data_IF_805368456281
#
_entry.id   IF_805368456281
#
_cell.length_a   1.000
_cell.length_b   1.000
_cell.length_c   1.000
_cell.angle_alpha   90.00
_cell.angle_beta   90.00
_cell.angle_gamma   90.00
#
_symmetry.space_group_name_H-M   'P 1'
#
loop_
_entity.id
_entity.type
_entity.pdbx_description
1 polymer ?
#
# COMPACT_ATOMS: atom_id res chain seq x y z
N UNK A 1 -23.47 28.92 39.47
CA UNK A 1 -21.86 28.40 38.69
C UNK A 1 -21.89 27.24 38.15
N UNK A 2 -22.75 26.43 38.63
CA UNK A 2 -22.89 25.06 37.83
C UNK A 2 -22.89 24.70 36.37
N UNK A 3 -23.82 25.51 35.65
CA UNK A 3 -23.81 26.36 34.20
C UNK A 3 -22.71 26.24 33.54
N UNK A 4 -22.24 27.57 34.53
CA UNK A 4 -21.07 27.80 33.53
C UNK A 4 -19.57 26.66 33.76
N UNK A 5 -19.63 26.40 34.98
CA UNK A 5 -18.68 25.17 35.00
C UNK A 5 -19.03 24.08 33.84
N UNK A 6 -20.24 23.54 33.41
CA UNK A 6 -20.72 22.60 32.42
C UNK A 6 -20.49 23.30 31.11
N UNK A 7 -20.92 24.75 30.80
CA UNK A 7 -20.27 25.31 29.53
C UNK A 7 -18.36 25.36 29.60
N UNK A 8 -17.91 26.03 30.17
CA UNK A 8 -16.22 25.39 30.25
C UNK A 8 -15.95 23.92 29.63
N UNK A 9 -16.43 23.22 30.60
CA UNK A 9 -16.01 21.70 30.09
C UNK A 9 -16.46 21.49 28.92
N UNK A 10 -17.12 21.96 28.57
CA UNK A 10 -17.87 21.30 27.04
C UNK A 10 -16.61 22.07 25.70
N UNK A 11 -16.53 23.58 26.52
CA UNK A 11 -15.46 23.83 25.40
C UNK A 11 -13.91 24.00 25.61
N UNK A 12 -13.80 23.34 26.75
CA UNK A 12 -12.65 22.71 26.66
C UNK A 12 -12.50 21.56 26.07
N UNK A 13 -13.27 20.73 26.16
CA UNK A 13 -13.62 19.18 25.48
C UNK A 13 -13.00 19.58 24.06
N UNK A 14 -13.99 20.75 23.59
CA UNK A 14 -14.15 20.36 21.89
C UNK A 14 -12.41 21.09 21.49
N UNK A 15 -11.22 21.40 21.85
CA UNK A 15 -10.41 21.37 21.54
C UNK A 15 -9.84 19.93 21.47
N UNK A 16 -9.93 18.86 21.77
CA UNK A 16 -9.47 17.71 21.37
C UNK A 16 -9.77 17.58 19.87
N UNK A 17 -10.97 18.36 18.82
CA UNK A 17 -10.24 18.61 17.90
C UNK A 17 -11.67 16.85 16.77
N UNK A 18 -12.52 16.23 17.67
CA UNK A 18 -13.31 15.17 17.21
C UNK A 18 -14.55 14.95 18.07
N UNK A 19 -15.39 14.60 17.63
CA UNK A 19 -16.71 14.15 18.14
C UNK A 19 -16.44 13.18 19.47
N UNK A 20 -16.83 13.23 20.13
CA UNK A 20 -16.70 12.56 21.82
C UNK A 20 -17.78 11.57 21.57
N UNK A 21 -17.81 10.14 21.54
CA UNK A 21 -19.24 9.43 22.36
C UNK A 21 -18.72 8.54 23.62
N UNK A 22 -18.55 9.37 24.35
CA UNK A 22 -18.76 8.77 25.59
C UNK A 22 -19.43 9.66 27.45
N UNK A 23 -19.75 8.79 27.90
CA UNK A 23 -20.27 9.50 28.98
C UNK A 23 -19.07 10.23 29.94
N UNK A 24 -18.92 11.53 30.18
CA UNK A 24 -17.89 12.22 30.74
C UNK A 24 -18.38 12.22 32.54
N UNK A 25 -17.76 11.95 33.54
CA UNK A 25 -17.41 12.46 34.79
C UNK A 25 -16.39 13.45 35.27
N UNK A 26 -16.81 14.52 35.56
CA UNK A 26 -15.96 15.42 36.18
C UNK A 26 -15.95 15.71 37.89
N UNK A 27 -15.34 16.14 38.22
CA UNK A 27 -15.29 16.51 39.74
C UNK A 27 -14.30 17.29 39.87
N UNK A 28 -14.88 18.31 40.08
CA UNK A 28 -14.17 19.73 40.42
C UNK A 28 -13.29 20.33 39.02
N UNK A 29 -14.14 20.39 38.26
CA UNK A 29 -13.77 20.66 36.51
C UNK A 29 -12.59 22.10 36.57
N UNK A 30 -12.04 22.02 36.11
CA UNK A 30 -11.27 23.35 36.03
C UNK A 30 -10.50 23.69 34.51
N UNK A 31 -10.38 25.17 34.32
CA UNK A 31 -9.94 25.40 32.67
C UNK A 31 -8.51 24.26 32.41
N UNK A 32 -7.63 24.89 33.42
CA UNK A 32 -6.49 24.28 33.32
C UNK A 32 -6.51 22.68 33.15
N UNK A 33 -6.87 21.78 33.93
CA UNK A 33 -7.20 20.60 34.50
C UNK A 33 -7.92 19.89 32.87
N UNK A 34 -9.13 20.49 32.41
CA UNK A 34 -9.95 20.19 31.26
C UNK A 34 -9.21 20.01 30.23
N UNK A 35 -8.45 21.03 29.56
CA UNK A 35 -7.42 21.91 28.34
C UNK A 35 -6.47 20.39 28.86
N UNK A 36 -5.75 20.60 29.76
CA UNK A 36 -4.82 19.59 29.80
C UNK A 36 -5.27 17.73 29.60
N UNK A 37 -6.24 17.18 29.64
CA UNK A 37 -6.90 16.12 30.01
C UNK A 37 -7.57 16.61 28.12
N UNK A 38 -7.95 17.44 27.85
CA UNK A 38 -8.20 17.26 26.59
C UNK A 38 -6.86 17.42 25.45
N UNK A 39 -5.61 17.69 25.79
CA UNK A 39 -4.49 17.64 24.75
C UNK A 39 -3.93 16.07 24.87
N UNK A 40 -4.08 15.25 26.32
CA UNK A 40 -3.58 13.31 26.72
C UNK A 40 -4.33 12.88 25.65
N UNK A 41 -5.97 13.45 25.35
CA UNK A 41 -7.35 12.94 24.56
C UNK A 41 -6.58 12.64 22.98
N UNK A 42 -6.25 13.90 22.83
CA UNK A 42 -6.00 14.34 21.33
C UNK A 42 -4.36 13.56 21.05
N UNK A 43 -3.63 13.89 21.77
CA UNK A 43 -2.40 13.09 21.72
C UNK A 43 -2.65 11.67 21.38
N UNK A 44 -3.27 11.14 22.51
CA UNK A 44 -3.83 9.19 21.89
C UNK A 44 -4.60 9.24 21.11
N UNK A 45 -5.44 10.04 20.50
CA UNK A 45 -6.15 9.82 19.42
C UNK A 45 -5.45 10.15 17.86
N UNK A 46 -4.28 10.69 18.37
CA UNK A 46 -3.43 10.89 16.94
C UNK A 46 -2.88 9.76 17.06
N UNK A 47 -1.94 9.40 17.97
CA UNK A 47 -1.51 8.04 18.24
C UNK A 47 -2.33 6.74 17.30
N UNK A 48 -3.46 6.73 18.39
CA UNK A 48 -4.47 5.59 17.41
C UNK A 48 -4.49 6.06 16.31
N UNK A 49 -5.28 7.45 15.42
CA UNK A 49 -4.85 7.12 14.19
C UNK A 49 -4.19 6.89 13.46
N UNK A 50 -2.83 7.22 13.62
CA UNK A 50 -1.72 6.73 13.00
C UNK A 50 -1.66 5.26 12.92
N UNK A 51 -1.83 4.37 14.42
CA UNK A 51 -1.16 3.08 14.69
C UNK A 51 -2.59 2.37 13.31
N UNK A 52 -3.80 2.67 13.69
CA UNK A 52 -4.82 2.70 12.63
C UNK A 52 -4.68 2.85 11.13
N UNK A 53 -3.52 4.29 10.44
CA UNK A 53 -3.48 3.88 9.19
C UNK A 53 -2.23 3.25 9.12
N UNK A 54 -1.67 2.70 9.94
CA UNK A 54 -0.28 1.50 9.97
C UNK A 54 -1.00 0.18 10.21
N UNK A 55 -2.04 -0.05 11.07
CA UNK A 55 -2.34 -1.74 11.06
C UNK A 55 -2.96 -1.55 10.08
N UNK A 56 -2.59 -2.82 9.06
CA UNK A 56 -3.25 -3.22 8.06
C UNK A 56 -4.53 -3.77 8.47
N UNK A 57 -5.75 -3.34 7.91
CA UNK A 57 -7.13 -3.58 8.31
C UNK A 57 -6.40 -4.88 7.57
N UNK A 58 -6.81 -6.16 8.79
CA UNK A 58 -7.41 -7.46 8.27
C UNK A 58 -8.73 -7.22 7.49
N UNK A 59 -8.72 -6.94 6.21
CA UNK A 59 -10.07 -6.74 5.23
C UNK A 59 -10.01 -8.77 5.17
N UNK A 60 -10.66 -9.18 5.43
CA UNK A 60 -10.37 -11.03 4.81
C UNK A 60 -10.24 -10.41 4.02
N UNK A 61 -8.62 -11.38 3.47
CA UNK A 61 -8.05 -11.63 2.00
C UNK A 61 -7.11 -12.06 2.45
N UNK A 62 -6.41 -12.92 1.51
CA UNK A 62 -5.12 -13.75 1.58
C UNK A 62 -3.99 -12.86 2.00
N UNK A 63 -3.12 -13.01 3.08
CA UNK A 63 -2.26 -12.00 2.46
C UNK A 63 -1.26 -12.93 2.32
N UNK A 64 -0.19 -12.58 1.45
CA UNK A 64 0.82 -13.26 0.76
C UNK A 64 2.43 -12.93 1.29
N UNK A 65 3.20 -13.30 1.86
CA UNK A 65 4.50 -12.93 2.52
C UNK A 65 5.82 -13.28 1.12
N UNK A 66 6.57 -12.45 1.59
CA UNK A 66 8.03 -12.91 0.39
C UNK A 66 8.21 -14.11 0.18
N UNK A 67 7.63 -15.31 0.60
CA UNK A 67 8.37 -16.58 0.32
C UNK A 67 6.96 -16.98 -0.34
N UNK A 68 5.71 -16.70 -0.18
CA UNK A 68 4.81 -17.48 -0.97
C UNK A 68 4.90 -16.62 -2.51
N UNK A 69 5.05 -15.26 -2.43
CA UNK A 69 5.15 -14.50 -3.49
C UNK A 69 6.19 -14.94 -4.29
N UNK A 70 7.31 -15.26 -3.93
CA UNK A 70 8.52 -16.03 -4.67
C UNK A 70 8.38 -17.68 -5.32
N UNK A 71 7.26 -18.11 -4.63
CA UNK A 71 6.63 -18.95 -5.45
C UNK A 71 5.93 -19.34 -6.69
N UNK A 72 5.17 -18.10 -6.61
CA UNK A 72 4.39 -17.62 -7.49
C UNK A 72 5.07 -16.85 -8.49
N UNK A 73 5.96 -15.63 -8.29
CA UNK A 73 6.72 -15.11 -8.91
C UNK A 73 7.82 -15.46 -9.57
N UNK A 74 8.69 -15.74 -10.68
CA UNK A 74 9.80 -16.17 -10.85
C UNK A 74 10.71 -15.37 -10.33
N UNK A 75 11.02 -13.78 -10.42
CA UNK A 75 11.64 -12.92 -9.81
C UNK A 75 12.13 -12.92 -8.65
N UNK A 76 13.70 -12.41 -8.51
CA UNK A 76 14.41 -12.88 -7.24
C UNK A 76 15.29 -11.27 -7.32
N UNK A 77 15.98 -11.51 -5.99
CA UNK A 77 16.54 -10.66 -5.75
C UNK A 77 17.53 -10.00 -7.09
N UNK A 78 18.10 -9.07 -7.92
CA UNK A 78 17.64 -7.71 -7.41
C UNK A 78 16.50 -7.46 -8.09
N UNK A 79 15.68 -7.98 -8.67
CA UNK A 79 14.37 -7.64 -9.52
C UNK A 79 13.07 -8.17 -9.00
N UNK A 80 12.77 -8.63 -7.44
CA UNK A 80 12.11 -8.70 -6.92
C UNK A 80 11.28 -7.02 -6.31
N UNK A 81 10.52 -6.61 -6.75
CA UNK A 81 9.88 -5.05 -6.51
C UNK A 81 9.11 -5.24 -5.75
N UNK A 82 8.25 -6.61 -5.12
CA UNK A 82 6.81 -6.52 -4.17
C UNK A 82 7.34 -7.39 -3.50
N UNK A 83 7.34 -6.94 -1.28
CA UNK A 83 7.67 -7.49 -0.42
C UNK A 83 6.81 -8.19 0.61
N UNK A 84 5.06 -8.18 -0.15
CA UNK A 84 4.10 -8.57 0.60
C UNK A 84 2.82 -8.52 -0.07
N UNK A 85 2.08 -9.09 0.05
CA UNK A 85 0.35 -8.65 -0.57
C UNK A 85 -0.52 -8.39 0.64
N UNK A 86 -1.37 -7.86 0.90
CA UNK A 86 -2.27 -7.12 2.09
C UNK A 86 -3.56 -7.09 1.82
N UNK A 87 -3.58 -7.32 0.04
CA UNK A 87 -5.57 -7.45 -0.04
C UNK A 87 -4.89 -8.25 -1.63
N UNK A 88 -5.81 -9.61 -1.47
CA UNK A 88 -5.94 -10.48 -3.21
C UNK A 88 -7.35 -10.53 -2.91
N UNK A 89 -8.17 -9.96 -3.99
CA UNK A 89 -9.61 -10.45 -4.81
C UNK A 89 -9.10 -11.22 -6.01
N UNK A 90 -9.28 -12.61 -6.22
CA UNK A 90 -9.03 -12.99 -7.35
C UNK A 90 -10.48 -12.88 -8.15
N UNK A 91 -9.67 -12.59 -9.70
CA UNK A 91 -9.99 -11.76 -10.74
C UNK A 91 -10.40 -10.77 -10.46
N UNK A 92 -10.17 -10.01 -9.77
CA UNK A 92 -10.55 -8.56 -9.29
C UNK A 92 -9.40 -7.49 -9.22
N UNK A 93 -9.08 -7.84 -7.95
CA UNK A 93 -8.16 -6.65 -7.48
C UNK A 93 -6.94 -7.30 -6.44
N UNK A 94 -5.60 -6.75 -6.54
CA UNK A 94 -4.78 -7.28 -5.55
C UNK A 94 -3.62 -5.70 -5.22
N UNK A 95 -3.40 -5.65 -3.70
CA UNK A 95 -3.30 -4.56 -3.11
C UNK A 95 -1.30 -5.29 -2.91
N UNK A 96 -0.39 -4.73 -3.06
CA UNK A 96 0.90 -5.51 -3.22
C UNK A 96 1.68 -4.23 -2.66
N UNK A 97 2.39 -3.97 -1.50
CA UNK A 97 3.21 -3.72 -0.88
C UNK A 97 5.22 -3.70 -0.76
N UNK A 98 5.46 -2.47 -1.52
CA UNK A 98 7.30 -2.46 -1.59
C UNK A 98 7.66 -1.36 -0.61
N UNK A 99 8.51 -2.21 -0.16
CA UNK A 99 9.43 -1.23 1.08
C UNK A 99 10.48 -0.82 0.42
N UNK A 100 10.49 0.47 -0.09
CA UNK A 100 11.78 1.54 -0.14
C UNK A 100 13.33 1.99 0.40
N UNK A 101 13.92 0.72 0.35
CA UNK A 101 15.12 1.17 1.17
C UNK A 101 16.16 1.82 0.91
N UNK A 102 17.55 2.75 1.29
CA UNK A 102 18.70 2.87 0.94
C UNK A 102 19.22 1.68 0.50
N UNK A 103 19.27 0.73 0.56
CA UNK A 103 19.98 -0.50 -0.04
C UNK A 103 19.50 -0.96 -1.23
N UNK A 104 18.57 -0.67 -1.53
CA UNK A 104 18.60 -0.99 -3.52
C UNK A 104 19.78 -0.50 -4.12
N UNK A 105 20.15 -1.68 -5.36
CA UNK A 105 21.16 -1.16 -5.81
C UNK A 105 21.01 -0.38 -6.72
N UNK A 106 19.77 0.09 -7.20
CA UNK A 106 19.37 1.46 -8.49
C UNK A 106 20.11 2.47 -7.75
N UNK A 107 19.37 2.51 -6.47
CA UNK A 107 20.23 4.27 -6.00
C UNK A 107 21.25 4.33 -5.70
N UNK A 108 22.64 3.69 -6.29
CA UNK A 108 24.39 4.09 -6.68
C UNK A 108 24.11 4.99 -7.76
N UNK A 109 23.79 4.72 -8.47
CA UNK A 109 23.18 5.31 -9.62
C UNK A 109 22.02 6.33 -9.79
N UNK A 110 21.11 6.12 -9.42
CA UNK A 110 19.79 7.39 -9.60
C UNK A 110 19.43 8.03 -8.26
N UNK A 111 19.76 9.02 -7.91
CA UNK A 111 20.93 9.66 -8.56
C UNK A 111 22.11 9.87 -6.70
N UNK A 112 23.59 10.06 -7.89
CA UNK A 112 24.75 10.44 -6.08
C UNK A 112 24.01 11.70 -5.72
N UNK A 113 24.03 11.77 -4.50
CA UNK A 113 22.99 12.40 -3.34
C UNK A 113 21.93 13.07 -3.37
N UNK A 114 21.09 12.51 -4.28
CA UNK A 114 19.78 12.60 -4.96
C UNK A 114 19.44 11.53 -5.15
N UNK A 115 18.81 10.48 -3.80
CA UNK A 115 18.34 8.94 -4.24
C UNK A 115 16.61 9.35 -4.56
N UNK A 116 16.04 8.92 -5.91
CA UNK A 116 15.05 8.77 -6.32
C UNK A 116 14.69 7.18 -7.04
N UNK A 117 13.88 6.53 -7.02
CA UNK A 117 13.49 5.62 -7.02
C UNK A 117 13.19 5.69 -8.73
N UNK A 118 13.82 5.14 -9.93
CA UNK A 118 13.39 4.76 -11.20
C UNK A 118 11.81 4.72 -11.49
N UNK A 119 11.07 5.27 -11.69
CA UNK A 119 9.66 5.83 -12.52
C UNK A 119 9.24 4.11 -12.74
N UNK A 120 10.43 3.62 -13.71
CA UNK A 120 10.06 2.72 -14.70
C UNK A 120 10.34 1.29 -13.77
N UNK A 121 10.63 1.29 -12.42
CA UNK A 121 10.43 0.06 -11.58
C UNK A 121 9.30 0.43 -11.10
N UNK A 122 8.99 1.41 -10.52
CA UNK A 122 7.65 1.48 -10.00
C UNK A 122 6.82 0.73 -10.70
N UNK A 123 6.70 1.21 -11.97
CA UNK A 123 6.05 0.52 -12.81
C UNK A 123 5.88 -0.86 -12.71
N UNK A 124 7.51 -1.60 -13.12
CA UNK A 124 7.67 -2.70 -12.59
C UNK A 124 6.91 -3.59 -11.22
N UNK A 125 6.92 -2.68 -10.52
CA UNK A 125 6.39 -3.52 -9.40
C UNK A 125 5.21 -3.79 -9.11
N UNK A 126 4.26 -2.46 -9.85
CA UNK A 126 2.61 -2.74 -10.41
C UNK A 126 2.61 -4.04 -11.25
N UNK A 127 3.44 -3.96 -11.81
CA UNK A 127 3.62 -5.31 -13.05
C UNK A 127 3.51 -6.66 -12.21
N UNK A 128 4.68 -6.66 -11.41
CA UNK A 128 4.75 -7.68 -10.51
C UNK A 128 3.47 -7.86 -9.88
N UNK A 129 3.19 -7.21 -9.17
CA UNK A 129 1.69 -7.42 -8.27
C UNK A 129 0.53 -7.69 -9.12
N UNK A 130 0.60 -7.31 -10.31
CA UNK A 130 -0.42 -7.74 -11.37
C UNK A 130 -0.25 -9.29 -11.71
N UNK A 131 0.84 -9.76 -11.92
CA UNK A 131 1.36 -10.82 -11.92
C UNK A 131 0.77 -12.42 -11.13
N UNK A 132 1.19 -11.56 -9.57
CA UNK A 132 0.46 -12.23 -8.68
C UNK A 132 -0.95 -12.19 -8.53
N UNK A 133 -1.93 -11.19 -8.87
CA UNK A 133 -3.56 -11.47 -9.33
C UNK A 133 -3.87 -12.41 -10.44
N UNK A 134 -2.94 -12.21 -11.32
CA UNK A 134 -3.39 -13.58 -12.65
C UNK A 134 -3.21 -14.81 -12.42
N UNK A 135 -1.46 -14.83 -11.63
CA UNK A 135 -1.06 -16.45 -11.93
C UNK A 135 -2.11 -16.76 -10.54
N UNK A 136 -2.64 -16.38 -9.62
CA UNK A 136 -3.46 -17.07 -8.47
C UNK A 136 -4.62 -17.02 -8.86
N UNK A 137 -5.04 -16.61 -10.24
CA UNK A 137 -6.29 -16.89 -10.68
C UNK A 137 -6.42 -17.91 -11.94
N UNK A 138 -5.24 -18.90 -12.03
CA UNK A 138 -5.28 -19.61 -12.62
C UNK A 138 -5.15 -21.09 -11.70
N UNK A 139 -5.08 -21.93 -12.73
CA UNK A 139 -5.00 -23.72 -12.19
C UNK A 139 -3.35 -23.96 -13.14
N UNK A 140 -2.51 -24.38 -12.13
CA UNK A 140 -1.35 -24.70 -12.36
C UNK A 140 -0.62 -23.87 -12.95
N UNK A 141 -0.43 -22.68 -11.75
CA UNK A 141 0.32 -21.61 -12.21
C UNK A 141 1.95 -21.54 -12.08
N UNK A 142 2.56 -22.68 -11.43
CA UNK A 142 3.59 -23.22 -11.03
C UNK A 142 4.24 -23.42 -12.62
N UNK A 143 3.69 -23.52 -13.55
CA UNK A 143 3.96 -23.84 -15.26
C UNK A 143 3.59 -22.57 -16.28
N UNK A 144 3.25 -21.70 -15.45
CA UNK A 144 2.79 -20.30 -16.04
C UNK A 144 3.40 -18.85 -16.02
N UNK A 145 4.02 -18.38 -16.93
CA UNK A 145 4.64 -17.35 -16.91
C UNK A 145 3.94 -16.17 -17.53
N UNK A 146 4.05 -15.05 -17.07
CA UNK A 146 3.03 -13.73 -17.29
C UNK A 146 4.01 -12.70 -17.99
N UNK A 147 3.67 -12.33 -19.46
CA UNK A 147 4.51 -11.64 -20.12
C UNK A 147 3.95 -10.06 -19.79
N UNK A 148 4.65 -9.04 -20.12
CA UNK A 148 3.79 -7.82 -20.46
C UNK A 148 3.99 -7.47 -21.81
N UNK A 149 2.64 -7.09 -22.63
CA UNK A 149 2.65 -7.12 -23.90
C UNK A 149 2.75 -5.50 -24.30
N UNK A 150 2.08 -4.34 -23.39
CA UNK A 150 1.64 -3.01 -23.66
C UNK A 150 1.55 -2.67 -22.15
N UNK A 151 2.12 -1.11 -22.29
CA UNK A 151 1.88 -0.24 -21.13
C UNK A 151 1.18 0.98 -22.07
N UNK A 152 0.33 1.20 -20.97
CA UNK A 152 -0.31 3.06 -21.70
C UNK A 152 -0.68 3.59 -20.33
N UNK A 153 -0.39 4.91 -20.64
CA UNK A 153 -1.43 5.83 -20.03
C UNK A 153 -0.33 6.22 -18.50
N UNK A 154 1.22 5.91 -19.01
CA UNK A 154 1.83 5.83 -17.81
C UNK A 154 2.09 6.96 -17.51
N UNK A 155 2.14 7.83 -15.86
CA UNK A 155 2.35 9.01 -15.62
C UNK A 155 2.92 8.81 -14.29
N UNK A 156 3.86 9.36 -13.87
CA UNK A 156 4.72 9.77 -12.65
C UNK A 156 4.38 11.11 -12.03
N UNK A 157 4.06 10.78 -10.93
CA UNK A 157 3.40 12.22 -10.53
C UNK A 157 4.13 13.26 -9.28
N UNK A 158 4.85 12.30 -8.42
CA UNK A 158 5.60 12.44 -7.37
C UNK A 158 7.25 11.62 -7.41
N UNK A 159 7.93 11.98 -6.82
CA UNK A 159 9.36 10.98 -6.43
C UNK A 159 9.06 10.12 -5.42
N UNK A 160 9.55 8.89 -5.64
CA UNK A 160 9.42 8.15 -4.52
C UNK A 160 10.93 8.19 -4.33
N UNK A 161 11.41 8.24 -2.48
CA UNK A 161 12.72 8.49 -2.21
C UNK A 161 12.92 7.34 -0.77
N UNK A 162 14.48 7.04 -0.34
CA UNK A 162 14.35 5.89 0.39
C UNK A 162 13.23 6.20 1.76
N UNK A 163 13.06 5.01 2.24
CA UNK A 163 11.96 5.24 3.62
C UNK A 163 10.67 5.50 3.27
N UNK A 164 10.24 5.55 1.72
CA UNK A 164 9.09 4.95 1.50
C UNK A 164 8.54 3.54 1.47
N UNK A 165 7.04 3.68 1.68
CA UNK A 165 6.35 2.43 1.26
C UNK A 165 5.35 2.96 0.27
N UNK A 166 5.72 2.00 -0.66
CA UNK A 166 4.61 1.84 -1.94
C UNK A 166 3.50 1.27 -1.74
N UNK A 167 2.45 1.59 -1.97
CA UNK A 167 1.19 0.90 -2.25
C UNK A 167 0.64 0.35 -3.35
N UNK A 168 0.92 -0.54 -3.64
CA UNK A 168 0.53 -0.81 -5.50
C UNK A 168 -0.85 -1.63 -5.65
N UNK A 169 -1.81 -0.73 -6.20
CA UNK A 169 -3.02 -0.78 -6.56
C UNK A 169 -3.16 -1.65 -7.47
N UNK A 170 -3.86 -2.68 -7.60
CA UNK A 170 -3.99 -3.25 -9.73
C UNK A 170 -5.36 -3.91 -9.60
N UNK A 171 -5.75 -3.38 -10.33
CA UNK A 171 -7.53 -3.83 -10.86
C UNK A 171 -7.34 -4.72 -11.97
N UNK A 172 -8.23 -5.44 -12.32
CA UNK A 172 -8.50 -6.34 -13.27
C UNK A 172 -9.64 -5.25 -13.91
N UNK A 173 -9.08 -4.77 -15.51
CA UNK A 173 -10.36 -4.40 -15.88
C UNK A 173 -10.90 -5.10 -16.98
N UNK A 174 -10.28 -6.03 -17.62
CA UNK A 174 -10.79 -7.14 -18.78
C UNK A 174 -9.88 -8.39 -19.10
N UNK A 175 -10.54 -9.47 -19.09
CA UNK A 175 -9.61 -10.52 -19.51
C UNK A 175 -10.26 -11.33 -20.09
N UNK A 176 -9.46 -11.43 -21.56
CA UNK A 176 -9.77 -12.19 -23.15
C UNK A 176 -9.00 -13.27 -23.37
N UNK A 177 -9.39 -14.32 -22.91
CA UNK A 177 -8.53 -15.94 -23.32
C UNK A 177 -7.73 -15.34 -22.01
N UNK A 178 -6.33 -15.85 -22.80
CA UNK A 178 -4.96 -15.45 -22.00
C UNK A 178 -4.36 -13.90 -22.08
N UNK A 179 -5.48 -13.51 -22.58
CA UNK A 179 -4.84 -11.77 -22.40
C UNK A 179 -5.15 -10.87 -21.18
N UNK A 180 -4.99 -10.00 -20.20
CA UNK A 180 -5.26 -9.53 -19.09
C UNK A 180 -5.13 -8.17 -19.30
N UNK A 181 -6.34 -7.07 -19.12
CA UNK A 181 -6.46 -6.05 -19.14
C UNK A 181 -6.36 -5.41 -17.70
N UNK A 182 -5.24 -4.56 -17.02
CA UNK A 182 -5.59 -4.20 -15.67
C UNK A 182 -5.05 -2.93 -15.64
N UNK A 183 -4.94 -1.95 -14.75
CA UNK A 183 -5.31 -0.85 -14.30
C UNK A 183 -4.28 -0.98 -12.99
N UNK A 184 -3.48 0.06 -12.89
CA UNK A 184 -2.16 0.13 -11.67
C UNK A 184 -2.04 1.54 -11.74
N UNK A 185 -1.87 1.80 -10.00
CA UNK A 185 -1.93 3.16 -9.14
C UNK A 185 -1.05 3.12 -7.93
N UNK A 186 0.43 3.73 -7.77
CA UNK A 186 1.02 3.33 -6.92
C UNK A 186 0.40 4.46 -6.05
N UNK A 187 0.62 4.40 -4.72
CA UNK A 187 0.55 5.25 -3.89
C UNK A 187 1.60 5.02 -2.38
N UNK A 188 2.16 6.64 -2.13
CA UNK A 188 3.01 6.88 -0.85
C UNK A 188 2.32 7.59 0.11
N UNK A 189 1.66 7.16 1.36
CA UNK A 189 0.86 8.08 2.03
C UNK A 189 -0.08 8.63 1.63
N UNK A 190 -0.98 7.67 0.74
CA UNK A 190 -2.28 7.85 0.20
C UNK A 190 -2.14 8.87 -0.92
N UNK A 191 -0.84 9.44 -1.04
CA UNK A 191 -0.62 10.28 -2.37
C UNK A 191 -0.50 9.15 -3.74
N UNK A 192 -1.37 9.96 -4.87
CA UNK A 192 -1.01 8.87 -5.74
C UNK A 192 0.78 9.25 -6.36
N UNK A 193 1.31 8.73 -6.46
CA UNK A 193 3.01 9.06 -7.54
C UNK A 193 2.77 8.30 -8.91
N UNK A 194 2.22 7.41 -9.16
CA UNK A 194 2.63 7.02 -10.20
C UNK A 194 1.30 6.50 -10.62
N UNK A 195 0.61 5.87 -12.28
CA UNK A 195 -0.51 5.10 -12.60
C UNK A 195 0.20 4.50 -13.83
N UNK A 196 -0.59 3.78 -14.35
CA UNK A 196 -0.51 2.73 -15.69
C UNK A 196 -1.78 1.75 -15.90
N UNK A 197 -1.71 1.98 -17.37
CA UNK A 197 -2.26 0.61 -18.05
C UNK A 197 -1.61 -0.24 -18.67
N UNK A 198 -2.11 -1.78 -17.99
CA UNK A 198 -1.15 -3.06 -18.72
C UNK A 198 -2.20 -4.04 -19.27
N UNK A 199 -1.52 -4.17 -20.23
CA UNK A 199 -1.78 -5.50 -21.31
C UNK A 199 -0.71 -6.73 -20.93
N UNK A 200 -1.47 -7.26 -20.12
CA UNK A 200 -0.57 -8.85 -20.10
C UNK A 200 -1.17 -10.17 -20.72
N UNK A 201 -0.08 -11.32 -21.26
CA UNK A 201 -0.54 -12.43 -21.87
C UNK A 201 -0.13 -13.84 -20.67
N UNK A 202 -0.74 -14.74 -20.75
CA UNK A 202 -0.11 -15.75 -20.09
C UNK A 202 0.27 -16.73 -20.97
N UNK A 203 1.54 -17.64 -20.63
CA UNK A 203 2.01 -18.65 -21.67
C UNK A 203 2.61 -19.72 -20.86
N UNK A 204 2.42 -21.12 -21.14
CA UNK A 204 3.14 -22.39 -20.60
C UNK A 204 4.33 -21.81 -20.25
N UNK A 205 5.01 -22.12 -19.17
CA UNK A 205 6.74 -22.44 -18.92
C UNK A 205 7.30 -23.77 -19.46
N UNK A 206 7.96 -23.30 -20.89
CA UNK A 206 8.64 -24.61 -20.95
C UNK A 206 9.53 -25.30 -20.31
N UNK A 207 9.49 -26.44 -20.16
CA UNK A 207 10.05 -26.92 -19.45
C UNK A 207 11.59 -27.42 -20.05
N UNK A 208 11.90 -27.25 -21.36
CA UNK A 208 12.93 -27.60 -21.78
C UNK A 208 14.09 -26.24 -21.47
N UNK A 209 13.68 -24.96 -21.09
CA UNK A 209 14.41 -23.83 -21.11
C UNK A 209 14.87 -23.64 -19.48
N UNK A 210 14.29 -24.67 -18.40
CA UNK A 210 14.83 -24.23 -17.01
C UNK A 210 16.22 -24.79 -16.86
N UNK A 211 17.08 -24.22 -18.00
CA UNK A 211 19.05 -24.28 -17.47
C UNK A 211 19.20 -22.60 -17.53
N UNK A 212 18.73 -21.86 -16.35
CA UNK A 212 19.66 -20.87 -16.13
C UNK A 212 19.68 -20.79 -14.62
#
# INVERSE_FOLDING_TARGET
>A
PVRHKLLDLIGDLALIGVPIKAQILAARPGHKSNVEFARQVRKLYQQKKLVKKFQFVKKEGVVLDVNAIQRILPHRYPFLMVDKIIQLELEKKVVGVKSVTINEPFFVGHFPGQPIMPGVLIIEAMAQTSGILILNSLPDFEKKLVYFMQMNNVKFRKPVVPGDQLFLEVELVNKRSKVFMMTGKAYVNDILVAEADFMAGVVDRDSSKSNF
#
